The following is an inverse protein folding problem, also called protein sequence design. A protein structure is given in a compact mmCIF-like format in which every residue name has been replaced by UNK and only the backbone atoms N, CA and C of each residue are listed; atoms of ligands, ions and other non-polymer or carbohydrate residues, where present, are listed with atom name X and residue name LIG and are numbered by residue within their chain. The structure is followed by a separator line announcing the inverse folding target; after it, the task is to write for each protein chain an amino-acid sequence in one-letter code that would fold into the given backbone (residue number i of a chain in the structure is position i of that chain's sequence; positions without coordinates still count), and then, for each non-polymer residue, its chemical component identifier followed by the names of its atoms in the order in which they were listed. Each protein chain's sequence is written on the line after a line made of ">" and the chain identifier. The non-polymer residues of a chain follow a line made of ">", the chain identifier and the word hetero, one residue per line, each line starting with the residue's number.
data_IF_015272071013
#
_entry.id   IF_015272071013
#
_cell.length_a   1.000
_cell.length_b   1.000
_cell.length_c   1.000
_cell.angle_alpha   90.00
_cell.angle_beta   90.00
_cell.angle_gamma   90.00
#
_symmetry.space_group_name_H-M   'P 1'
#
loop_
_entity.id
_entity.type
_entity.pdbx_description
1 polymer ?
#
# COMPACT_ATOMS: atom_id res chain seq x y z
N UNK A 1 -30.54 -14.59 -1.35
CA UNK A 1 -29.96 -13.60 -1.89
C UNK A 1 -29.50 -12.72 -0.74
N UNK A 2 -28.19 -13.15 -0.32
CA UNK A 2 -28.32 -12.40 1.38
C UNK A 2 -27.43 -11.04 1.02
N UNK A 3 -28.37 -9.74 1.60
CA UNK A 3 -28.04 -8.43 1.46
C UNK A 3 -26.60 -8.14 2.07
N UNK A 4 -25.73 -8.22 0.96
CA UNK A 4 -24.41 -6.99 1.81
C UNK A 4 -24.68 -6.07 2.16
N UNK A 5 -24.46 -5.89 3.55
CA UNK A 5 -24.54 -4.59 3.89
C UNK A 5 -23.02 -3.72 3.64
N UNK A 6 -23.71 -2.34 3.00
CA UNK A 6 -22.70 -1.57 2.36
C UNK A 6 -21.71 -0.89 3.15
N UNK A 7 -22.19 -1.53 4.45
CA UNK A 7 -21.54 -0.29 5.91
C UNK A 7 -20.11 -1.24 6.31
N UNK A 8 -19.91 -2.17 5.24
CA UNK A 8 -18.25 -3.03 5.50
C UNK A 8 -17.13 -1.90 4.93
N UNK A 9 -17.42 -0.88 4.36
CA UNK A 9 -16.86 0.24 4.11
C UNK A 9 -16.00 0.17 5.87
N UNK A 10 -15.08 -0.39 6.27
CA UNK A 10 -14.17 0.03 7.56
C UNK A 10 -14.21 1.57 7.41
N UNK A 11 -14.85 1.93 7.88
CA UNK A 11 -13.90 3.50 8.83
C UNK A 11 -12.96 3.20 9.19
N UNK A 12 -11.76 3.40 8.32
CA UNK A 12 -10.27 3.42 8.53
C UNK A 12 -10.00 4.25 9.21
N UNK A 13 -10.20 4.39 10.49
CA UNK A 13 -10.11 5.64 11.24
C UNK A 13 -8.74 6.62 10.54
N UNK A 14 -9.44 7.97 9.98
CA UNK A 14 -8.16 8.45 9.23
C UNK A 14 -7.41 9.05 10.34
N UNK A 15 -7.79 9.45 11.52
CA UNK A 15 -7.70 9.94 12.88
C UNK A 15 -6.00 9.14 13.08
N UNK A 16 -6.08 7.75 12.72
CA UNK A 16 -5.11 7.25 13.20
C UNK A 16 -4.32 6.37 11.66
N UNK A 17 -4.00 7.53 10.75
CA UNK A 17 -3.26 7.19 9.70
C UNK A 17 -2.26 7.54 9.42
N UNK A 18 -1.09 7.40 8.54
CA UNK A 18 0.34 8.40 8.52
C UNK A 18 0.47 7.62 6.70
N UNK A 19 1.57 8.29 6.15
CA UNK A 19 1.94 7.79 5.12
C UNK A 19 3.06 6.53 5.28
N UNK A 20 2.86 5.90 4.07
CA UNK A 20 3.97 4.92 3.90
C UNK A 20 5.30 4.74 3.43
N UNK A 21 6.21 5.17 4.90
CA UNK A 21 7.70 5.35 4.83
C UNK A 21 8.01 4.57 3.51
N UNK A 22 7.70 3.35 2.98
CA UNK A 22 8.18 2.34 2.05
C UNK A 22 7.98 3.00 1.00
N UNK A 23 6.86 3.52 0.90
CA UNK A 23 6.48 3.63 -0.79
C UNK A 23 7.18 5.04 -0.77
N UNK A 24 7.35 5.87 0.51
CA UNK A 24 7.98 7.31 0.25
C UNK A 24 9.28 7.26 -0.18
N UNK A 25 10.17 6.25 0.16
CA UNK A 25 11.31 5.67 -0.26
C UNK A 25 11.33 5.34 -1.43
N UNK A 26 10.48 4.31 -1.77
CA UNK A 26 10.85 3.83 -3.31
C UNK A 26 10.17 4.44 -4.58
N UNK A 27 8.84 4.99 -4.01
CA UNK A 27 8.19 5.32 -5.33
C UNK A 27 8.79 6.64 -5.40
N UNK A 28 9.39 7.39 -6.63
CA UNK A 28 9.86 9.30 -7.02
C UNK A 28 8.16 9.52 -7.22
N UNK A 29 7.34 8.67 -7.53
CA UNK A 29 5.92 9.83 -7.45
C UNK A 29 4.79 9.79 -6.09
N UNK A 30 5.34 9.28 -5.44
CA UNK A 30 4.64 9.37 -4.09
C UNK A 30 3.90 10.52 -3.74
N UNK A 31 4.38 11.29 -3.65
CA UNK A 31 3.95 12.74 -3.22
C UNK A 31 2.74 13.12 -4.44
N UNK A 32 3.00 12.79 -5.55
CA UNK A 32 2.33 12.94 -6.75
C UNK A 32 0.52 12.03 -6.82
N UNK A 33 0.76 10.91 -5.88
CA UNK A 33 -0.70 10.11 -5.57
C UNK A 33 -1.62 11.34 -4.99
N UNK A 34 -2.77 10.53 -4.41
CA UNK A 34 -3.93 10.99 -3.94
C UNK A 34 -3.70 10.67 -2.77
N UNK A 35 -3.93 12.20 -2.04
CA UNK A 35 -3.29 11.33 -0.58
C UNK A 35 -3.79 10.75 -0.11
N UNK A 36 -5.52 9.76 0.08
CA UNK A 36 -5.57 8.77 0.75
C UNK A 36 -4.64 7.28 -0.30
N UNK A 37 -4.27 7.45 -1.19
CA UNK A 37 -3.13 6.40 -1.55
C UNK A 37 -1.82 6.27 -0.94
N UNK A 38 -1.33 7.38 -0.41
CA UNK A 38 -0.56 7.39 0.68
C UNK A 38 -0.23 6.97 1.80
N UNK A 39 -1.59 6.81 2.18
CA UNK A 39 -1.69 6.40 3.38
C UNK A 39 -2.12 5.32 3.78
N UNK A 40 -1.44 4.44 5.00
CA UNK A 40 -1.63 3.47 6.03
C UNK A 40 -2.29 3.79 7.00
N UNK A 41 -2.84 2.19 8.05
CA UNK A 41 -3.47 2.38 9.00
C UNK A 41 -2.37 2.29 10.12
N UNK A 42 -2.36 3.20 11.00
CA UNK A 42 -1.63 3.28 12.45
C UNK A 42 -1.13 2.04 13.45
N UNK A 43 -0.35 1.33 13.52
CA UNK A 43 -0.13 0.06 14.16
C UNK A 43 0.28 -1.10 13.63
N UNK A 44 0.06 -0.90 12.01
CA UNK A 44 0.53 -1.88 11.18
C UNK A 44 2.05 -1.61 10.72
N UNK A 45 2.27 -2.93 10.39
CA UNK A 45 3.55 -2.23 9.55
C UNK A 45 3.14 -2.29 8.23
N UNK A 46 4.71 -1.35 7.55
CA UNK A 46 4.85 -0.88 5.90
C UNK A 46 4.25 -2.30 4.78
N UNK A 47 3.03 -3.22 4.93
CA UNK A 47 3.17 -3.71 4.46
C UNK A 47 1.81 -3.26 3.38
N UNK A 48 1.58 -3.65 1.97
CA UNK A 48 0.30 -3.74 0.94
C UNK A 48 -0.57 -3.72 2.00
N UNK A 49 -1.31 -4.55 2.84
CA UNK A 49 -2.28 -4.90 3.42
C UNK A 49 -2.51 -4.04 4.30
N UNK A 50 -1.66 -2.86 4.58
CA UNK A 50 -1.91 -1.79 5.66
C UNK A 50 -2.57 -0.70 4.96
N UNK A 51 -2.34 -0.38 3.23
CA UNK A 51 -2.72 0.49 2.97
C UNK A 51 -4.64 0.88 3.26
N UNK A 52 -4.88 2.26 2.68
CA UNK A 52 -6.32 2.32 2.74
C UNK A 52 -7.02 2.20 1.74
N UNK A 53 -6.26 2.23 0.68
CA UNK A 53 -7.21 1.83 -0.76
C UNK A 53 -6.51 0.53 -1.49
N UNK A 54 -6.76 0.44 -2.51
CA UNK A 54 -7.06 -0.88 -3.29
C UNK A 54 -5.69 0.07 -4.23
N UNK A 55 -5.44 1.28 -4.73
CA UNK A 55 -4.48 1.55 -5.46
C UNK A 55 -3.30 2.16 -5.00
N UNK A 56 -3.36 2.42 -3.35
CA UNK A 56 -2.28 2.26 -2.36
C UNK A 56 -1.61 1.15 -2.36
N UNK A 57 -2.54 -0.07 -2.06
CA UNK A 57 -2.01 -1.74 -2.26
C UNK A 57 -1.48 -2.25 -3.44
N UNK A 58 -1.99 -1.99 -4.12
CA UNK A 58 -1.26 -2.07 -5.41
C UNK A 58 0.30 -1.42 -6.07
N UNK A 59 -0.11 -0.18 -6.02
CA UNK A 59 1.42 0.32 -6.23
C UNK A 59 2.67 -0.23 -4.98
N UNK A 60 1.79 -0.16 -3.50
CA UNK A 60 2.94 -0.96 -2.91
C UNK A 60 3.68 -2.15 -3.75
N UNK A 61 2.32 -2.84 -3.41
CA UNK A 61 2.81 -4.47 -3.54
C UNK A 61 3.82 -4.85 -5.08
N UNK A 62 4.10 -3.70 -6.36
CA UNK A 62 4.49 -3.81 -7.12
C UNK A 62 5.95 -3.17 -7.02
N UNK A 63 5.77 -2.35 -6.30
CA UNK A 63 7.60 -1.91 -5.26
C UNK A 63 8.19 -3.07 -4.66
N UNK A 64 7.19 -3.44 -3.78
CA UNK A 64 7.97 -5.18 -3.12
C UNK A 64 8.47 -6.44 -4.26
N UNK A 65 7.28 -6.40 -5.48
CA UNK A 65 8.30 -7.40 -6.14
C UNK A 65 8.99 -7.01 -7.01
N UNK A 66 8.95 -5.55 -7.54
CA UNK A 66 10.26 -5.15 -8.63
C UNK A 66 11.40 -5.22 -7.55
N UNK A 67 11.45 -4.57 -6.03
CA UNK A 67 12.83 -4.92 -5.49
C UNK A 67 12.86 -6.54 -5.20
N UNK A 68 12.44 -7.30 -5.02
CA UNK A 68 12.63 -8.71 -5.65
C UNK A 68 13.25 -9.33 -6.50
N UNK A 69 12.61 -9.05 -7.31
CA UNK A 69 13.18 -9.25 -9.15
C UNK A 69 14.81 -8.65 -9.22
N UNK A 70 14.78 -7.20 -8.54
CA UNK A 70 16.46 -6.25 -8.54
C UNK A 70 17.25 -6.85 -7.68
N UNK A 71 17.17 -8.25 -6.43
CA UNK A 71 17.67 -8.29 -5.48
C UNK A 71 18.29 -9.52 -5.91
N UNK A 72 17.65 -10.49 -7.26
CA UNK A 72 18.23 -11.59 -7.79
C UNK A 72 18.98 -11.50 -8.80
N UNK A 73 19.86 -11.59 -8.48
CA UNK A 73 21.39 -11.98 -9.44
C UNK A 73 21.10 -12.44 -10.45
N UNK A 74 20.84 -12.28 -11.79
CA UNK A 74 20.38 -13.36 -13.00
C UNK A 74 21.41 -14.37 -12.65
N UNK A 75 21.35 -15.44 -12.46
CA UNK A 75 21.60 -16.65 -12.43
C UNK A 75 21.08 -17.50 -13.68
N UNK A 76 20.83 -16.94 -15.17
CA UNK A 76 20.73 -17.82 -16.00
C UNK A 76 21.94 -18.19 -16.74
N UNK A 77 21.84 -19.47 -16.16
CA UNK A 77 23.26 -20.40 -16.49
C UNK A 77 22.92 -21.03 -18.00
#
# INVERSE_FOLDING_TARGET
>A
MEHMNPAAVSRSDTRSSRPCDFCREFDPRFLERSAPDQMVATGRKHTASAHLTEDGYVRHRVLELSRIASRTPSTAA
#
